data_IF_590641391329
#
_entry.id   IF_590641391329
#
_cell.length_a   1.000
_cell.length_b   1.000
_cell.length_c   1.000
_cell.angle_alpha   90.00
_cell.angle_beta   90.00
_cell.angle_gamma   90.00
#
_symmetry.space_group_name_H-M   'P 1'
#
loop_
_entity.id
_entity.type
_entity.pdbx_description
1 polymer ?
#
# COMPACT_ATOMS: atom_id res chain seq x y z
N UNK A 1 21.53 35.03 -12.80
CA UNK A 1 20.17 34.12 -12.84
C UNK A 1 19.47 34.51 -14.23
N UNK A 2 18.75 33.64 -14.92
CA UNK A 2 18.06 33.67 -15.91
C UNK A 2 16.67 34.22 -15.17
N UNK A 3 16.18 35.61 -15.99
CA UNK A 3 15.40 36.23 -15.12
C UNK A 3 14.71 37.43 -16.56
N UNK A 4 13.85 37.87 -16.12
CA UNK A 4 13.25 38.70 -17.18
C UNK A 4 14.38 39.73 -17.74
N UNK A 5 14.76 40.44 -16.71
CA UNK A 5 15.58 41.15 -17.05
C UNK A 5 17.51 41.00 -17.93
N UNK A 6 17.74 39.38 -17.56
CA UNK A 6 18.82 38.75 -18.22
C UNK A 6 18.19 38.50 -19.82
N UNK A 7 17.03 38.07 -19.79
CA UNK A 7 16.05 37.74 -21.18
C UNK A 7 15.87 39.16 -22.18
N UNK A 8 15.52 40.47 -21.61
CA UNK A 8 15.46 41.62 -22.19
C UNK A 8 16.87 41.62 -22.71
N UNK A 9 18.26 41.86 -21.43
CA UNK A 9 19.01 41.90 -22.36
C UNK A 9 19.93 41.31 -23.39
N UNK A 10 19.89 39.94 -23.63
CA UNK A 10 20.28 39.30 -24.18
C UNK A 10 19.16 39.34 -26.03
N UNK A 11 17.93 39.95 -25.66
CA UNK A 11 17.10 40.31 -26.96
C UNK A 11 17.77 41.39 -27.20
N UNK A 12 17.97 42.79 -26.59
CA UNK A 12 18.92 44.01 -27.22
C UNK A 12 20.06 43.53 -27.83
N UNK A 13 20.73 42.76 -27.18
CA UNK A 13 21.99 42.21 -27.86
C UNK A 13 21.73 41.62 -29.26
N UNK A 14 20.89 40.76 -29.39
CA UNK A 14 20.06 40.45 -30.73
C UNK A 14 20.12 41.79 -31.75
N UNK A 15 19.15 42.34 -31.49
CA UNK A 15 19.06 43.41 -31.97
C UNK A 15 20.04 44.43 -32.89
N UNK A 16 21.06 44.70 -31.82
CA UNK A 16 22.47 45.17 -31.59
C UNK A 16 22.97 44.25 -32.82
N UNK A 17 23.43 43.17 -32.62
CA UNK A 17 24.01 42.11 -33.81
C UNK A 17 23.34 42.17 -35.43
N UNK A 18 21.76 42.29 -35.68
CA UNK A 18 21.46 42.50 -36.45
C UNK A 18 21.81 43.57 -37.63
N UNK A 19 21.64 45.32 -36.32
CA UNK A 19 22.06 46.78 -36.96
C UNK A 19 23.15 46.74 -37.09
N UNK A 20 24.24 46.15 -36.65
CA UNK A 20 25.99 45.64 -37.00
C UNK A 20 25.97 45.30 -38.27
N UNK A 21 25.12 43.98 -38.26
CA UNK A 21 25.55 42.97 -39.75
C UNK A 21 24.46 44.43 -40.52
N UNK A 22 23.28 44.64 -41.05
CA UNK A 22 22.97 45.96 -41.92
C UNK A 22 23.94 46.64 -42.15
N UNK A 23 24.68 47.42 -41.17
CA UNK A 23 25.51 48.62 -41.49
C UNK A 23 26.24 48.04 -42.02
N UNK A 24 27.33 46.49 -41.92
CA UNK A 24 28.03 46.02 -43.01
C UNK A 24 27.93 46.14 -44.56
N UNK A 25 26.74 45.69 -43.78
CA UNK A 25 25.66 45.36 -45.38
C UNK A 25 26.08 46.38 -46.58
N UNK A 26 25.28 47.48 -45.78
CA UNK A 26 25.07 48.84 -46.11
C UNK A 26 26.41 49.52 -46.81
N UNK A 27 27.27 49.30 -46.31
CA UNK A 27 28.63 50.55 -46.42
C UNK A 27 29.07 49.07 -47.67
N UNK A 28 28.76 48.41 -47.91
CA UNK A 28 29.64 47.53 -48.72
C UNK A 28 29.02 47.35 -50.54
N UNK A 29 28.17 47.92 -50.38
CA UNK A 29 26.99 48.56 -51.78
C UNK A 29 28.14 48.27 -52.96
N UNK A 30 29.32 49.08 -52.37
CA UNK A 30 30.38 49.05 -53.90
C UNK A 30 31.58 48.30 -54.07
N UNK A 31 31.38 47.00 -53.14
CA UNK A 31 31.90 45.55 -53.15
C UNK A 31 31.61 45.15 -54.14
N UNK A 32 32.82 44.46 -54.69
CA UNK A 32 32.19 43.14 -55.90
C UNK A 32 31.37 41.96 -55.72
N UNK A 33 31.63 41.54 -54.01
CA UNK A 33 30.75 40.50 -53.36
C UNK A 33 29.98 41.30 -52.86
N UNK A 34 29.62 42.63 -52.53
CA UNK A 34 28.36 42.78 -51.63
C UNK A 34 28.82 42.90 -50.37
N UNK A 35 30.09 42.51 -49.84
CA UNK A 35 30.20 42.36 -48.55
C UNK A 35 30.05 41.30 -47.84
N UNK A 36 30.07 40.17 -48.56
CA UNK A 36 29.40 38.39 -48.40
C UNK A 36 30.96 37.99 -47.48
N UNK A 37 31.98 38.29 -48.08
CA UNK A 37 32.95 37.97 -47.25
C UNK A 37 33.21 38.42 -45.64
N UNK A 38 33.08 40.10 -45.46
CA UNK A 38 33.49 40.34 -44.29
C UNK A 38 31.74 39.76 -43.06
N UNK A 39 30.73 39.54 -44.13
CA UNK A 39 30.13 38.70 -43.20
C UNK A 39 30.01 37.89 -42.35
N UNK A 40 30.30 36.82 -43.63
CA UNK A 40 31.26 35.68 -43.32
C UNK A 40 32.22 34.92 -42.00
N UNK A 41 33.01 36.40 -41.85
CA UNK A 41 34.01 36.56 -40.81
C UNK A 41 33.16 36.63 -40.09
N UNK A 42 32.19 37.46 -39.27
CA UNK A 42 31.25 37.93 -38.18
C UNK A 42 31.41 36.57 -37.76
N UNK A 43 31.52 36.34 -36.55
CA UNK A 43 30.83 35.56 -35.49
C UNK A 43 29.51 35.45 -34.88
N UNK A 44 28.33 34.92 -35.38
CA UNK A 44 26.85 34.88 -34.41
C UNK A 44 27.14 35.09 -33.36
N UNK A 45 26.21 35.60 -32.26
CA UNK A 45 26.46 35.31 -31.18
C UNK A 45 25.01 34.72 -30.64
N UNK A 46 24.47 33.97 -31.90
CA UNK A 46 23.61 33.12 -31.45
C UNK A 46 22.49 33.10 -30.37
N UNK A 47 21.63 34.59 -29.89
CA UNK A 47 20.97 34.87 -28.71
C UNK A 47 20.24 33.93 -28.07
N UNK A 48 19.63 32.98 -29.21
CA UNK A 48 18.22 32.51 -28.98
C UNK A 48 18.82 30.76 -28.40
N UNK A 49 20.02 30.40 -28.85
CA UNK A 49 21.16 28.90 -28.35
C UNK A 49 21.72 29.42 -26.64
N UNK A 50 21.97 30.92 -26.54
CA UNK A 50 22.47 31.27 -25.44
C UNK A 50 21.33 31.03 -24.23
N UNK A 51 19.97 31.97 -24.82
CA UNK A 51 18.58 31.60 -24.05
C UNK A 51 18.37 30.42 -23.61
N UNK A 52 18.42 29.13 -24.89
CA UNK A 52 17.77 27.93 -24.42
C UNK A 52 19.19 27.24 -23.45
N UNK A 53 20.39 27.57 -23.41
CA UNK A 53 21.31 26.55 -22.88
C UNK A 53 20.82 27.61 -21.08
N UNK A 54 20.51 28.58 -20.74
CA UNK A 54 20.17 29.36 -19.74
C UNK A 54 19.20 29.00 -18.78
N UNK A 55 18.26 28.44 -19.84
CA UNK A 55 17.09 27.99 -19.46
C UNK A 55 17.06 26.60 -18.66
N UNK A 56 17.61 25.82 -19.73
CA UNK A 56 18.05 24.36 -18.99
C UNK A 56 18.92 24.47 -17.82
N UNK A 57 20.09 25.07 -17.79
CA UNK A 57 20.77 25.89 -16.26
C UNK A 57 19.69 26.14 -15.38
N UNK A 58 18.59 26.60 -15.53
CA UNK A 58 17.85 27.36 -14.59
C UNK A 58 17.07 26.32 -14.19
N UNK A 59 16.45 25.34 -15.11
CA UNK A 59 15.55 24.03 -14.88
C UNK A 59 16.66 23.31 -14.20
N UNK A 60 17.86 22.99 -14.14
CA UNK A 60 18.87 21.84 -13.52
C UNK A 60 19.04 22.56 -12.01
N UNK A 61 18.94 23.79 -11.76
CA UNK A 61 18.94 24.36 -10.46
C UNK A 61 17.90 24.49 -9.46
N UNK A 62 16.65 24.68 -10.43
CA UNK A 62 15.69 24.30 -9.45
C UNK A 62 15.23 22.92 -9.41
N UNK A 63 15.36 21.86 -10.28
CA UNK A 63 15.23 21.00 -9.33
C UNK A 63 16.25 20.33 -8.28
N UNK A 64 17.17 20.81 -8.26
CA UNK A 64 18.85 20.56 -7.60
C UNK A 64 18.21 21.12 -6.54
N UNK A 65 17.42 22.11 -6.08
CA UNK A 65 16.95 22.54 -5.03
C UNK A 65 15.92 21.66 -4.85
N UNK A 66 14.72 21.05 -4.68
CA UNK A 66 13.86 20.22 -5.15
C UNK A 66 14.43 18.69 -5.03
N UNK A 67 15.81 18.15 -5.33
CA UNK A 67 16.56 17.10 -4.70
C UNK A 67 17.05 17.39 -3.25
N UNK A 68 17.58 18.54 -2.78
CA UNK A 68 17.93 19.12 -1.84
C UNK A 68 16.83 18.88 -0.56
N UNK A 69 15.78 19.01 -0.77
CA UNK A 69 14.39 19.28 -0.45
C UNK A 69 14.06 17.98 0.31
N UNK A 70 14.17 16.82 -0.63
CA UNK A 70 13.65 15.51 -0.65
C UNK A 70 14.92 14.83 0.22
N UNK A 71 16.29 14.95 -0.33
CA UNK A 71 17.44 14.33 0.64
C UNK A 71 17.43 14.86 2.28
N UNK A 72 16.93 15.93 1.99
CA UNK A 72 16.58 16.23 4.68
C UNK A 72 15.69 15.63 4.48
N UNK A 73 14.20 14.93 3.77
CA UNK A 73 13.28 14.58 3.81
C UNK A 73 13.71 12.98 4.47
N UNK A 74 14.59 12.28 3.97
CA UNK A 74 15.20 11.20 4.04
C UNK A 74 16.19 10.84 5.34
N UNK A 75 16.33 12.06 5.74
CA UNK A 75 17.36 12.49 7.07
C UNK A 75 16.32 12.52 8.01
N UNK A 76 15.60 13.66 7.89
CA UNK A 76 14.71 13.86 9.37
C UNK A 76 13.15 13.62 9.20
N UNK A 77 12.73 12.88 8.39
CA UNK A 77 11.03 12.73 8.60
C UNK A 77 10.55 12.00 9.18
N UNK A 78 9.51 12.46 10.14
CA UNK A 78 8.72 11.30 11.15
C UNK A 78 8.02 11.11 11.08
N UNK A 79 7.38 11.46 9.55
CA UNK A 79 5.38 11.02 9.31
C UNK A 79 4.73 11.38 10.59
N UNK A 80 4.84 13.02 10.70
CA UNK A 80 3.75 13.17 12.23
C UNK A 80 3.06 14.05 10.72
N UNK A 81 1.86 14.33 11.37
CA UNK A 81 0.90 15.38 10.79
C UNK A 81 1.42 16.69 10.90
N UNK A 82 1.43 17.76 9.79
CA UNK A 82 1.98 19.15 9.78
C UNK A 82 0.91 19.63 10.87
N UNK A 83 -0.23 19.57 10.90
CA UNK A 83 -1.03 19.88 12.52
C UNK A 83 -2.30 19.51 11.97
N UNK A 84 -2.97 19.33 13.22
CA UNK A 84 -4.23 18.80 13.30
C UNK A 84 -5.30 19.02 12.08
N UNK A 85 -5.28 20.17 11.12
CA UNK A 85 -6.47 20.24 10.04
C UNK A 85 -5.75 20.06 8.92
N UNK A 86 -4.33 19.35 8.94
CA UNK A 86 -3.28 19.30 7.97
C UNK A 86 -2.72 18.04 8.46
N UNK A 87 -3.46 16.55 7.99
CA UNK A 87 -3.03 15.44 8.15
C UNK A 87 -1.80 14.67 7.60
N UNK A 88 -1.19 15.03 7.03
CA UNK A 88 -0.01 14.72 6.14
C UNK A 88 1.17 15.89 6.43
N UNK A 89 2.74 15.30 5.91
CA UNK A 89 3.92 15.20 6.27
C UNK A 89 4.09 16.96 5.42
N UNK A 90 5.21 17.32 6.38
CA UNK A 90 5.84 18.80 6.18
C UNK A 90 6.22 19.16 4.75
N UNK A 91 7.45 17.30 4.90
CA UNK A 91 8.23 17.89 3.98
C UNK A 91 7.64 17.50 2.26
N UNK A 92 6.48 16.98 2.55
CA UNK A 92 5.62 16.90 1.07
C UNK A 92 5.13 18.65 0.65
N UNK A 93 4.62 19.01 1.38
CA UNK A 93 4.48 20.71 1.22
C UNK A 93 5.68 21.38 0.84
N UNK A 94 6.28 21.56 1.23
CA UNK A 94 7.99 22.22 0.90
C UNK A 94 8.54 21.77 -0.60
N UNK A 95 7.98 20.14 -0.83
CA UNK A 95 8.18 19.64 -1.96
C UNK A 95 7.41 20.68 -3.33
N UNK A 96 5.98 20.53 -2.87
CA UNK A 96 4.73 20.42 -3.94
C UNK A 96 5.43 22.09 -4.04
N UNK A 97 5.77 23.03 -2.93
CA UNK A 97 5.71 24.37 -2.89
C UNK A 97 7.06 24.66 -4.15
N UNK A 98 8.36 23.84 -3.73
CA UNK A 98 9.08 24.27 -4.86
C UNK A 98 9.12 23.86 -6.38
N UNK A 99 7.77 22.86 -6.66
CA UNK A 99 7.62 21.98 -7.99
C UNK A 99 6.35 23.58 -8.31
N UNK A 100 5.52 23.85 -7.44
CA UNK A 100 4.66 24.98 -7.70
C UNK A 100 5.58 26.66 -7.86
N UNK A 101 6.14 27.00 -7.47
CA UNK A 101 7.38 27.82 -7.60
C UNK A 101 8.04 27.98 -8.97
N UNK A 102 8.57 26.57 -8.99
CA UNK A 102 9.58 26.64 -10.79
C UNK A 102 8.54 26.36 -11.49
N UNK A 103 7.26 25.95 -11.43
CA UNK A 103 6.52 26.43 -12.89
C UNK A 103 6.04 27.37 -13.02
N UNK A 104 5.81 28.37 -12.35
CA UNK A 104 5.10 29.53 -11.75
C UNK A 104 5.76 30.44 -12.40
N UNK A 105 7.47 30.25 -11.87
CA UNK A 105 8.60 31.46 -12.24
C UNK A 105 9.18 31.02 -13.73
N UNK A 106 8.72 29.69 -13.90
CA UNK A 106 9.09 29.36 -15.80
C UNK A 106 8.40 30.03 -16.72
N UNK A 107 6.89 30.36 -16.21
CA UNK A 107 5.83 30.53 -17.16
C UNK A 107 6.44 32.26 -17.27
N UNK A 108 6.82 33.05 -16.22
CA UNK A 108 6.73 33.80 -16.23
C UNK A 108 8.23 34.82 -17.39
N UNK A 109 8.87 33.69 -17.25
CA UNK A 109 10.44 34.13 -18.30
C UNK A 109 10.00 34.29 -19.61
N UNK A 110 10.07 35.88 -20.26
CA UNK A 110 9.67 36.22 -21.65
C UNK A 110 10.28 35.88 -22.55
N UNK A 111 10.48 34.00 -22.99
CA UNK A 111 11.81 33.45 -24.21
C UNK A 111 10.14 33.00 -24.73
N UNK A 112 10.27 32.74 -26.10
CA UNK A 112 9.49 31.81 -26.98
C UNK A 112 9.41 30.30 -25.88
N UNK A 113 8.72 30.06 -25.27
CA UNK A 113 8.76 29.00 -24.64
C UNK A 113 8.34 27.41 -25.68
N UNK A 114 8.86 26.55 -25.84
CA UNK A 114 8.85 25.59 -26.80
C UNK A 114 8.63 24.33 -25.55
N UNK A 115 8.05 23.90 -26.71
CA UNK A 115 7.47 22.60 -26.03
C UNK A 115 8.32 21.48 -25.49
N UNK A 116 9.84 21.57 -25.85
CA UNK A 116 10.71 20.87 -25.60
C UNK A 116 11.13 21.06 -24.12
N UNK A 117 11.36 22.68 -23.89
CA UNK A 117 11.74 22.88 -22.42
C UNK A 117 10.45 22.81 -21.40
N UNK A 118 9.30 22.76 -22.06
CA UNK A 118 8.11 22.68 -20.60
C UNK A 118 8.09 21.03 -20.57
N UNK A 119 8.74 19.90 -21.13
CA UNK A 119 8.75 18.42 -21.02
C UNK A 119 10.32 18.41 -20.47
N UNK A 120 11.15 19.07 -20.59
CA UNK A 120 12.08 19.05 -19.66
C UNK A 120 12.05 19.03 -18.13
N UNK A 121 11.45 20.40 -18.14
CA UNK A 121 10.89 20.30 -17.01
C UNK A 121 10.62 19.35 -15.86
N UNK A 122 8.43 19.11 -16.75
CA UNK A 122 7.98 18.30 -16.58
C UNK A 122 8.76 16.73 -16.39
N UNK A 123 9.45 16.98 -16.95
CA UNK A 123 10.44 14.97 -16.72
C UNK A 123 10.91 15.00 -15.51
N UNK A 124 11.87 16.56 -15.16
CA UNK A 124 12.52 16.67 -14.01
C UNK A 124 11.63 16.35 -12.89
N UNK A 125 10.31 17.29 -12.98
CA UNK A 125 9.55 17.46 -11.71
C UNK A 125 9.15 16.11 -10.99
N UNK A 126 8.70 14.83 -12.43
CA UNK A 126 8.21 13.92 -12.18
C UNK A 126 9.13 12.81 -11.99
N UNK A 127 10.09 12.91 -12.11
CA UNK A 127 11.71 12.61 -11.40
C UNK A 127 11.35 12.52 -9.88
N UNK A 128 11.32 13.87 -9.44
CA UNK A 128 11.74 13.92 -7.92
C UNK A 128 10.38 13.85 -7.49
N UNK A 129 9.21 13.68 -8.13
CA UNK A 129 7.97 13.32 -7.15
C UNK A 129 8.02 11.43 -6.98
N UNK A 130 8.55 10.73 -8.28
CA UNK A 130 8.47 9.36 -7.95
C UNK A 130 9.95 9.21 -7.16
N UNK A 131 11.06 10.26 -7.11
CA UNK A 131 11.64 9.39 -5.70
C UNK A 131 10.88 10.18 -4.19
N UNK A 132 10.14 11.00 -3.99
CA UNK A 132 9.61 11.18 -2.80
C UNK A 132 8.52 10.56 -2.62
N UNK A 133 7.99 10.16 -3.60
CA UNK A 133 6.83 8.68 -3.39
C UNK A 133 7.71 7.46 -3.01
N UNK A 134 8.61 6.77 -3.33
CA UNK A 134 9.77 6.10 -3.09
C UNK A 134 9.99 6.42 -1.43
N UNK A 135 10.83 6.98 -0.93
CA UNK A 135 10.53 7.30 -0.02
C UNK A 135 9.02 7.09 1.08
N UNK A 136 8.33 7.64 0.80
CA UNK A 136 6.89 7.32 1.19
C UNK A 136 6.59 5.89 1.61
N UNK A 137 6.43 5.13 0.38
CA UNK A 137 6.39 3.52 -0.28
C UNK A 137 7.07 2.63 1.00
N UNK A 138 8.32 3.19 0.81
CA UNK A 138 9.27 2.42 1.95
C UNK A 138 9.26 2.09 3.39
N UNK A 139 8.04 0.90 3.89
CA UNK A 139 7.30 0.45 4.83
C UNK A 139 7.73 -0.68 5.51
N UNK A 140 8.20 -1.83 4.62
CA UNK A 140 8.58 -2.90 4.27
C UNK A 140 7.06 -3.66 3.89
N UNK A 141 7.13 -4.90 4.28
CA UNK A 141 5.61 -5.16 3.32
C UNK A 141 4.82 -6.11 4.50
N UNK A 142 3.79 -6.41 3.90
CA UNK A 142 2.85 -7.16 4.84
C UNK A 142 3.12 -8.67 5.32
N UNK A 143 3.59 -9.61 4.62
CA UNK A 143 4.55 -10.70 4.86
C UNK A 143 5.27 -10.71 6.28
N UNK A 144 5.65 -9.79 6.62
CA UNK A 144 7.10 -9.09 7.82
C UNK A 144 5.87 -9.34 9.14
N UNK A 145 4.35 -9.35 9.03
CA UNK A 145 3.81 -9.40 10.19
C UNK A 145 2.84 -10.96 10.49
N UNK A 146 2.68 -11.23 9.09
CA UNK A 146 1.98 -12.60 9.06
C UNK A 146 2.74 -14.16 9.98
N UNK A 147 2.37 -14.46 11.24
CA UNK A 147 2.45 -15.22 11.61
C UNK A 147 3.25 -16.78 10.95
N UNK A 148 4.11 -17.30 10.93
CA UNK A 148 4.98 -18.68 10.23
C UNK A 148 3.78 -19.64 10.73
N UNK A 149 3.07 -20.57 9.98
CA UNK A 149 1.54 -21.52 10.24
C UNK A 149 3.23 -22.98 10.76
N UNK A 150 2.25 -23.10 11.98
CA UNK A 150 2.41 -24.06 12.74
C UNK A 150 2.57 -24.96 11.94
N UNK A 151 3.10 -26.15 12.83
CA UNK A 151 3.28 -27.54 12.29
C UNK A 151 1.69 -28.31 12.49
N UNK A 152 1.89 -29.26 11.65
CA UNK A 152 0.44 -30.07 11.68
C UNK A 152 0.40 -31.33 12.84
N UNK A 153 -0.50 -30.93 13.70
CA UNK A 153 -0.54 -31.28 15.26
C UNK A 153 -1.96 -32.30 15.11
N UNK A 154 -2.43 -33.60 15.85
CA UNK A 154 -3.07 -33.77 16.10
C UNK A 154 -3.95 -33.36 18.08
N UNK A 155 -4.88 -33.26 17.92
CA UNK A 155 -5.60 -33.08 19.53
C UNK A 155 -5.02 -33.92 20.36
N UNK A 156 -4.83 -33.81 21.66
CA UNK A 156 -4.58 -34.62 22.82
C UNK A 156 -5.91 -34.86 23.53
N UNK A 157 -6.67 -36.37 23.42
CA UNK A 157 -7.74 -36.54 24.52
C UNK A 157 -7.61 -36.31 25.80
N UNK A 158 -6.74 -36.50 26.59
CA UNK A 158 -6.04 -36.53 27.54
C UNK A 158 -6.50 -35.31 28.64
N UNK A 159 -8.06 -35.08 28.30
CA UNK A 159 -8.45 -33.79 28.87
C UNK A 159 -9.18 -34.14 30.27
N UNK A 160 -9.63 -35.37 31.10
CA UNK A 160 -9.59 -35.16 31.66
C UNK A 160 -8.63 -34.89 33.17
N UNK A 161 -7.12 -35.37 32.36
CA UNK A 161 -5.89 -35.20 33.47
C UNK A 161 -5.71 -33.33 33.71
N UNK A 162 -6.03 -32.90 32.39
CA UNK A 162 -5.30 -31.39 32.45
C UNK A 162 -6.83 -30.44 33.15
N UNK A 163 -8.19 -30.88 33.23
CA UNK A 163 -9.45 -30.57 34.21
C UNK A 163 -8.96 -30.88 35.98
N UNK A 164 -8.49 -31.78 36.12
CA UNK A 164 -8.44 -32.51 37.22
C UNK A 164 -6.92 -31.51 37.79
N UNK A 165 -5.77 -30.90 37.66
CA UNK A 165 -4.43 -31.08 37.80
C UNK A 165 -4.42 -29.25 37.64
N UNK A 166 -5.59 -28.44 37.00
CA UNK A 166 -6.12 -27.50 37.37
C UNK A 166 -6.58 -27.33 38.80
N UNK A 167 -7.55 -28.12 39.13
CA UNK A 167 -8.21 -28.28 40.85
C UNK A 167 -6.80 -28.72 41.91
N UNK A 168 -6.04 -28.90 41.73
CA UNK A 168 -5.08 -29.69 42.21
C UNK A 168 -3.57 -29.02 42.70
N UNK A 169 -3.56 -28.16 42.14
CA UNK A 169 -2.05 -27.41 42.56
C UNK A 169 -2.43 -25.32 42.50
N UNK A 170 -2.63 -24.90 44.15
CA UNK A 170 -2.76 -23.80 44.86
C UNK A 170 -1.75 -23.21 44.47
N UNK A 171 -0.64 -23.41 43.70
CA UNK A 171 0.61 -22.43 43.78
C UNK A 171 1.67 -22.95 42.46
N UNK A 172 1.49 -22.64 41.49
CA UNK A 172 2.07 -22.50 40.35
C UNK A 172 2.60 -21.01 39.74
N UNK A 173 3.13 -20.14 40.21
CA UNK A 173 3.70 -18.91 39.50
C UNK A 173 3.75 -19.27 38.36
N UNK A 174 2.81 -18.08 37.78
CA UNK A 174 2.97 -17.40 36.26
C UNK A 174 1.25 -17.54 35.51
N UNK A 175 0.68 -17.04 36.24
CA UNK A 175 -0.85 -15.97 36.05
C UNK A 175 -0.99 -14.78 36.51
N UNK A 176 -0.74 -14.74 38.11
CA UNK A 176 -1.32 -13.46 38.61
C UNK A 176 -0.89 -12.01 37.56
N UNK A 177 0.09 -11.97 36.95
CA UNK A 177 0.25 -11.00 35.88
C UNK A 177 -0.54 -10.89 34.63
N UNK A 178 -1.18 -12.11 34.32
CA UNK A 178 -1.73 -12.13 32.76
C UNK A 178 -3.69 -11.69 32.84
N UNK A 179 -3.97 -11.47 34.24
CA UNK A 179 -5.38 -10.75 34.67
C UNK A 179 -5.85 -9.46 34.82
N UNK A 180 -4.43 -9.16 35.95
CA UNK A 180 -4.55 -7.70 36.02
C UNK A 180 -4.93 -6.57 35.00
N UNK A 181 -4.28 -6.93 33.39
CA UNK A 181 -4.61 -5.98 32.56
C UNK A 181 -5.95 -6.28 31.53
N UNK A 182 -6.95 -7.30 32.07
CA UNK A 182 -8.06 -8.27 31.81
C UNK A 182 -9.13 -6.75 33.05
N UNK A 183 -9.06 -6.69 34.05
CA UNK A 183 -10.00 -6.93 35.24
C UNK A 183 -10.18 -5.21 34.96
N UNK A 184 -9.21 -4.08 35.03
CA UNK A 184 -8.93 -3.02 34.97
C UNK A 184 -9.36 -2.09 33.63
N UNK A 185 -9.20 -2.88 33.01
CA UNK A 185 -9.37 -2.02 31.34
C UNK A 185 -10.56 -2.36 30.71
N UNK A 186 -11.40 -3.50 31.42
CA UNK A 186 -12.83 -3.36 31.15
C UNK A 186 -13.98 -2.25 31.10
N UNK A 187 -13.80 -1.27 31.60
CA UNK A 187 -14.32 0.08 31.76
C UNK A 187 -14.07 1.17 30.61
N UNK A 188 -13.09 0.83 30.23
CA UNK A 188 -12.49 1.90 28.85
C UNK A 188 -11.73 1.31 27.56
N UNK A 189 -12.20 0.83 26.79
CA UNK A 189 -11.44 -0.16 25.83
C UNK A 189 -10.67 1.08 24.92
N UNK A 190 -9.37 1.05 25.25
CA UNK A 190 -8.51 2.01 23.81
C UNK A 190 -8.34 1.10 22.91
N UNK A 191 -7.80 2.31 22.16
CA UNK A 191 -7.47 1.90 20.67
C UNK A 191 -5.79 1.03 21.16
N UNK A 192 -5.40 -0.08 20.25
CA UNK A 192 -4.02 -1.07 20.04
C UNK A 192 -3.29 -0.21 19.31
N UNK A 193 -3.77 0.70 18.14
CA UNK A 193 -3.03 1.16 17.34
C UNK A 193 -1.87 1.98 17.72
N UNK A 194 -0.23 1.54 17.74
CA UNK A 194 0.88 1.84 17.78
C UNK A 194 0.79 3.27 17.05
N UNK A 195 1.84 3.94 17.06
CA UNK A 195 2.30 5.48 16.84
C UNK A 195 3.17 4.74 15.39
N UNK A 196 3.79 3.64 15.26
CA UNK A 196 3.78 3.37 14.24
C UNK A 196 3.30 3.18 12.79
N UNK A 197 1.72 2.56 13.31
CA UNK A 197 0.93 2.51 12.50
C UNK A 197 -0.01 3.82 12.21
N UNK A 198 0.17 4.76 13.34
CA UNK A 198 -0.71 6.25 13.19
C UNK A 198 0.93 7.00 11.88
N UNK A 199 1.50 7.15 11.47
CA UNK A 199 2.73 7.33 11.04
C UNK A 199 2.51 6.67 9.40
N UNK A 200 2.00 5.59 9.58
CA UNK A 200 1.62 5.02 7.93
C UNK A 200 0.18 5.75 7.45
N UNK A 201 -0.78 5.72 8.57
CA UNK A 201 -1.77 7.23 7.43
C UNK A 201 -1.20 8.07 7.73
N UNK A 202 -0.76 8.88 8.60
CA UNK A 202 0.21 9.59 7.75
C UNK A 202 0.66 9.92 6.21
N UNK A 203 1.21 8.89 5.93
CA UNK A 203 1.83 8.86 4.86
C UNK A 203 1.04 8.75 4.06
N UNK A 204 -0.37 7.66 4.11
CA UNK A 204 -1.75 7.53 3.33
C UNK A 204 -1.91 9.26 3.31
N UNK A 205 -2.49 9.57 3.98
CA UNK A 205 -2.58 11.03 3.55
C UNK A 205 -1.71 12.34 2.79
N UNK A 206 -0.51 11.96 2.91
CA UNK A 206 0.67 12.33 2.10
C UNK A 206 0.23 11.67 0.98
N UNK A 207 0.29 10.63 0.28
CA UNK A 207 0.22 9.79 -0.77
C UNK A 207 -0.91 11.05 -1.83
N UNK A 208 -2.31 11.07 -1.18
CA UNK A 208 -3.37 11.71 -1.76
C UNK A 208 -3.07 13.16 -1.92
N UNK A 209 -2.37 13.79 -0.70
CA UNK A 209 -1.88 15.36 -0.58
C UNK A 209 -1.12 15.51 -1.96
N UNK A 210 -0.57 14.66 -2.21
CA UNK A 210 0.40 14.92 -3.65
C UNK A 210 0.02 14.54 -4.87
N UNK A 211 -1.13 13.67 -4.74
CA UNK A 211 -2.12 13.45 -6.34
C UNK A 211 -2.83 14.68 -6.52
N UNK A 212 -3.29 15.37 -5.46
CA UNK A 212 -4.39 16.94 -5.84
C UNK A 212 -3.17 17.36 -6.37
N UNK A 213 -2.20 17.91 -5.87
CA UNK A 213 -1.31 18.88 -6.09
C UNK A 213 -0.69 18.55 -7.57
N UNK A 214 0.11 17.34 -7.96
CA UNK A 214 0.42 16.60 -9.38
C UNK A 214 -0.94 17.05 -10.11
N UNK A 215 -1.95 16.69 -9.98
CA UNK A 215 -2.92 17.37 -11.08
C UNK A 215 -3.12 18.39 -11.11
N UNK A 216 -2.72 19.41 -10.19
CA UNK A 216 -3.19 20.79 -10.42
C UNK A 216 -2.22 21.24 -11.36
N UNK A 217 -0.85 21.09 -10.94
CA UNK A 217 1.14 21.01 -11.76
C UNK A 217 0.49 20.76 -13.46
N UNK A 218 -0.06 19.38 -13.47
CA UNK A 218 -0.38 19.16 -14.34
C UNK A 218 -1.39 19.84 -15.31
N UNK A 219 -2.53 20.33 -14.86
CA UNK A 219 -3.10 20.86 -15.87
C UNK A 219 -2.88 22.56 -15.70
N UNK A 220 -1.42 22.95 -14.69
CA UNK A 220 -1.70 24.45 -15.25
C UNK A 220 -0.25 23.83 -16.78
N UNK A 221 0.53 23.32 -17.08
CA UNK A 221 1.35 22.77 -17.79
C UNK A 221 0.56 22.52 -18.98
N UNK A 222 -0.45 21.76 -18.64
CA UNK A 222 -1.47 21.74 -19.90
C UNK A 222 -1.82 22.93 -20.59
N UNK A 223 -2.45 24.19 -19.65
CA UNK A 223 -2.96 25.09 -20.08
C UNK A 223 -2.46 26.01 -20.56
N UNK A 224 -1.01 26.24 -20.64
CA UNK A 224 0.22 27.30 -20.60
C UNK A 224 0.16 27.68 -21.91
N UNK A 225 0.21 29.16 -22.18
CA UNK A 225 0.03 29.89 -23.15
C UNK A 225 1.09 28.95 -24.32
N UNK A 226 0.99 28.86 -25.56
CA UNK A 226 2.24 27.90 -26.88
C UNK A 226 2.58 29.39 -27.60
N UNK A 227 3.99 29.58 -27.76
CA UNK A 227 4.05 30.50 -28.94
C UNK A 227 4.14 29.29 -30.07
N UNK A 228 3.49 29.42 -30.92
CA UNK A 228 3.28 28.65 -31.92
C UNK A 228 4.82 28.68 -32.95
N UNK A 229 5.26 27.79 -32.90
CA UNK A 229 6.53 27.47 -34.36
C UNK A 229 6.46 28.38 -35.52
N UNK A 230 7.27 29.13 -35.66
CA UNK A 230 7.55 30.19 -36.74
C UNK A 230 7.67 29.38 -38.21
N UNK A 231 6.76 29.35 -38.89
CA UNK A 231 6.27 28.54 -40.25
C UNK A 231 7.72 28.40 -41.04
N UNK A 232 7.99 26.96 -40.94
CA UNK A 232 8.82 26.10 -41.94
C UNK A 232 8.72 24.65 -41.42
N UNK A 233 8.09 24.13 -42.83
CA UNK A 233 7.52 22.89 -42.94
C UNK A 233 8.65 21.63 -43.25
N UNK A 234 8.40 20.86 -43.49
CA UNK A 234 8.20 19.76 -42.20
C UNK A 234 9.69 18.33 -42.87
N UNK A 235 10.16 17.57 -41.56
CA UNK A 235 10.97 16.61 -42.06
C UNK A 235 10.49 15.69 -40.54
N UNK A 236 10.05 14.44 -41.12
CA UNK A 236 9.49 13.70 -40.12
C UNK A 236 10.34 12.76 -38.91
N UNK A 237 10.05 13.33 -37.68
CA UNK A 237 10.32 12.35 -36.57
C UNK A 237 9.25 11.79 -36.19
N UNK A 238 8.55 10.88 -35.63
CA UNK A 238 7.65 10.53 -35.24
C UNK A 238 8.19 10.24 -33.36
N UNK A 239 7.69 11.74 -32.73
CA UNK A 239 8.25 11.48 -31.23
C UNK A 239 6.80 12.52 -31.08
N UNK A 240 6.11 13.40 -31.66
CA UNK A 240 4.78 14.64 -31.63
C UNK A 240 3.46 13.22 -31.00
N UNK A 241 3.82 12.15 -30.11
CA UNK A 241 2.79 11.65 -29.69
C UNK A 241 2.02 11.44 -28.68
N UNK A 242 1.71 12.54 -28.14
CA UNK A 242 1.24 12.92 -27.24
C UNK A 242 -0.68 13.17 -27.52
N UNK A 243 -0.93 12.35 -27.95
CA UNK A 243 -2.65 12.70 -27.88
C UNK A 243 -3.45 13.44 -26.83
N UNK A 244 -4.41 14.18 -27.20
CA UNK A 244 -4.99 15.03 -26.18
C UNK A 244 -5.48 14.78 -24.98
N UNK A 245 -4.55 13.74 -24.31
CA UNK A 245 -5.13 13.14 -23.25
C UNK A 245 -4.15 12.18 -22.02
N UNK A 246 -3.01 12.47 -22.37
CA UNK A 246 -1.93 11.98 -21.35
C UNK A 246 -1.25 13.22 -20.46
N UNK A 247 -1.41 12.59 -19.39
CA UNK A 247 -0.45 13.54 -18.23
C UNK A 247 1.05 13.68 -17.92
N UNK A 248 1.53 14.53 -17.68
CA UNK A 248 3.17 15.16 -17.60
C UNK A 248 3.43 14.28 -16.81
N UNK A 249 2.52 13.72 -15.92
CA UNK A 249 3.10 13.25 -14.37
C UNK A 249 2.35 11.37 -14.30
N UNK A 250 2.17 10.80 -15.49
CA UNK A 250 1.78 9.84 -15.66
C UNK A 250 2.19 8.65 -15.02
N UNK A 251 3.16 8.97 -14.62
CA UNK A 251 4.07 7.54 -13.68
C UNK A 251 4.21 7.85 -12.43
N UNK A 252 4.38 9.19 -12.01
CA UNK A 252 4.13 9.62 -10.70
C UNK A 252 2.57 8.99 -10.52
N UNK A 253 1.82 9.47 -10.92
CA UNK A 253 0.28 9.11 -10.53
C UNK A 253 0.20 8.09 -10.29
N UNK A 254 0.36 6.99 -11.35
CA UNK A 254 0.99 5.77 -11.27
C UNK A 254 1.06 5.43 -9.95
N UNK A 255 2.49 5.70 -9.68
CA UNK A 255 3.51 5.47 -8.24
C UNK A 255 2.54 5.79 -7.17
N UNK A 256 1.99 6.71 -7.28
CA UNK A 256 1.09 7.44 -5.66
C UNK A 256 0.02 5.85 -6.02
N UNK A 257 -1.14 5.54 -6.83
CA UNK A 257 -1.76 4.60 -6.76
C UNK A 257 -1.37 3.03 -6.51
N UNK A 258 -0.27 2.58 -7.14
CA UNK A 258 0.41 1.61 -6.44
C UNK A 258 0.99 1.58 -4.93
N UNK A 259 1.44 2.28 -4.54
CA UNK A 259 1.95 3.62 -3.11
C UNK A 259 0.60 3.11 -2.19
N UNK A 260 -0.40 3.95 -2.60
CA UNK A 260 -1.70 3.87 -1.86
C UNK A 260 -2.04 1.92 -1.27
N UNK A 261 -2.23 1.72 -1.91
CA UNK A 261 -2.42 -0.22 -2.23
C UNK A 261 -1.38 -0.88 -0.81
N UNK A 262 -0.01 -0.52 -1.70
CA UNK A 262 1.48 -1.18 -0.61
C UNK A 262 1.19 -0.49 1.06
N UNK A 263 1.11 1.09 1.09
CA UNK A 263 1.06 1.02 2.06
C UNK A 263 -0.83 0.84 2.79
N UNK A 264 -1.43 0.93 2.48
CA UNK A 264 -2.89 0.44 2.97
C UNK A 264 -3.03 -1.36 3.36
N UNK A 265 -1.89 -2.13 2.59
CA UNK A 265 -1.43 -3.74 3.06
C UNK A 265 -0.86 -3.40 4.30
N UNK A 266 0.27 -2.51 3.91
CA UNK A 266 1.19 -2.83 5.09
C UNK A 266 0.43 -2.14 6.59
N UNK A 267 -0.10 -1.36 6.71
CA UNK A 267 -0.92 -0.71 7.80
C UNK A 267 -1.91 -1.74 8.56
N UNK A 268 -2.62 -2.23 7.19
CA UNK A 268 -3.48 -3.11 7.97
C UNK A 268 -2.94 -4.51 8.36
N UNK A 269 -1.87 -5.26 7.80
CA UNK A 269 -0.87 -6.45 8.39
C UNK A 269 -0.49 -5.70 9.80
N UNK A 270 -0.30 -4.29 9.61
CA UNK A 270 0.31 -3.70 10.94
C UNK A 270 -0.45 -3.58 11.93
N UNK A 271 -1.80 -3.54 12.06
CA UNK A 271 -2.73 -3.08 12.82
C UNK A 271 -3.64 -4.66 13.44
N UNK A 272 -3.54 -5.41 12.80
CA UNK A 272 -4.34 -6.68 12.75
C UNK A 272 -2.89 -7.25 13.58
N UNK A 273 -2.55 -8.11 13.00
CA UNK A 273 -1.40 -9.39 13.68
C UNK A 273 0.04 -8.82 14.23
N UNK A 274 0.44 -7.04 14.86
CA UNK A 274 1.17 -6.59 15.47
C UNK A 274 0.59 -6.00 16.50
N UNK A 275 -0.40 -4.53 16.28
CA UNK A 275 -1.10 -3.78 17.34
C UNK A 275 -2.15 -4.63 17.71
N UNK A 276 -2.89 -5.09 17.42
CA UNK A 276 -4.43 -5.74 17.92
C UNK A 276 -3.74 -7.80 18.18
N UNK A 277 -2.18 -8.18 17.80
CA UNK A 277 -2.18 -9.48 17.89
C UNK A 277 -2.39 -9.97 19.04
N UNK A 278 -2.51 -9.64 20.20
CA UNK A 278 -2.81 -9.88 21.34
C UNK A 278 -4.24 -10.36 21.66
N UNK A 279 -5.12 -9.82 21.34
CA UNK A 279 -6.36 -9.45 20.89
C UNK A 279 -7.22 -10.41 19.71
N UNK A 280 -6.63 -10.21 18.78
CA UNK A 280 -6.99 -10.61 17.52
C UNK A 280 -6.32 -12.04 17.16
N UNK A 281 -5.52 -12.46 17.81
CA UNK A 281 -4.66 -13.75 17.42
C UNK A 281 -4.34 -14.37 18.74
N UNK A 282 -3.85 -14.00 19.59
CA UNK A 282 -3.20 -14.83 21.17
C UNK A 282 -4.36 -15.49 21.61
N UNK A 283 -5.63 -14.51 22.21
CA UNK A 283 -6.53 -14.89 22.75
C UNK A 283 -7.89 -15.42 22.53
N UNK A 284 -7.99 -15.31 20.92
CA UNK A 284 -9.24 -16.45 20.34
C UNK A 284 -8.98 -17.66 20.72
N UNK A 285 -10.47 -18.15 21.23
CA UNK A 285 -10.41 -19.83 21.53
C UNK A 285 -9.45 -20.71 22.02
N UNK A 286 -8.66 -20.07 22.84
CA UNK A 286 -7.50 -20.68 23.71
C UNK A 286 -8.57 -20.87 24.48
N UNK A 287 -8.75 -22.27 24.75
CA UNK A 287 -9.01 -23.07 25.95
C UNK A 287 -9.99 -23.71 25.72
N UNK A 288 -11.12 -22.69 25.09
CA UNK A 288 -12.60 -23.24 24.87
C UNK A 288 -13.18 -22.23 23.82
N UNK A 289 -13.97 -22.54 22.44
CA UNK A 289 -15.23 -21.63 21.83
C UNK A 289 -15.68 -20.46 22.90
N UNK A 290 -16.44 -21.27 24.41
CA UNK A 290 -17.88 -21.07 25.11
C UNK A 290 -17.02 -19.87 25.50
N UNK A 291 -15.65 -19.43 25.92
CA UNK A 291 -15.23 -18.70 27.07
C UNK A 291 -14.50 -18.07 26.59
N UNK A 292 -13.93 -17.64 25.22
CA UNK A 292 -12.88 -17.09 24.59
C UNK A 292 -13.19 -16.41 23.26
N UNK A 293 -14.42 -15.83 23.11
CA UNK A 293 -15.57 -15.39 21.81
C UNK A 293 -14.48 -14.20 21.62
N UNK A 294 -14.74 -13.54 20.31
CA UNK A 294 -14.77 -12.22 19.29
C UNK A 294 -14.85 -11.02 20.18
N UNK A 295 -16.07 -11.01 21.12
CA UNK A 295 -16.60 -9.93 21.64
C UNK A 295 -15.68 -9.08 22.15
N UNK A 296 -14.43 -9.44 23.24
CA UNK A 296 -13.08 -8.08 23.77
C UNK A 296 -12.37 -7.93 22.42
N UNK A 297 -12.17 -8.76 21.36
CA UNK A 297 -11.39 -7.76 20.40
C UNK A 297 -12.01 -7.25 19.48
N UNK A 298 -13.45 -6.87 19.95
CA UNK A 298 -14.56 -6.19 18.62
C UNK A 298 -14.57 -4.97 19.25
N UNK A 299 -14.28 -4.72 20.79
CA UNK A 299 -14.29 -3.30 21.28
C UNK A 299 -13.47 -2.35 20.98
N UNK A 300 -12.06 -2.88 20.73
CA UNK A 300 -10.84 -2.42 20.68
C UNK A 300 -10.40 -2.28 19.48
N UNK A 301 -11.00 -3.31 18.45
CA UNK A 301 -11.32 -2.94 17.26
C UNK A 301 -12.34 -2.18 16.17
N UNK A 302 -13.36 -1.73 16.87
CA UNK A 302 -14.21 -0.30 17.09
C UNK A 302 -13.18 0.79 17.08
N UNK A 303 -12.24 0.71 18.72
CA UNK A 303 -12.00 2.20 18.50
C UNK A 303 -10.59 2.23 17.87
N UNK A 304 -10.17 1.38 17.01
CA UNK A 304 -8.79 1.70 15.64
C UNK A 304 -9.48 2.07 15.04
N UNK A 305 -10.85 1.55 14.28
CA UNK A 305 -11.58 2.21 13.70
C UNK A 305 -11.58 3.57 13.20
N UNK A 306 -12.53 3.65 14.73
CA UNK A 306 -12.84 5.36 15.06
C UNK A 306 -11.31 6.09 14.84
N UNK A 307 -9.96 5.59 15.35
CA UNK A 307 -8.95 6.09 15.52
C UNK A 307 -8.47 6.60 13.62
N UNK A 308 -8.40 5.32 13.13
CA UNK A 308 -7.75 5.83 12.12
C UNK A 308 -8.86 6.42 11.34
N UNK A 309 -10.03 6.64 10.82
CA UNK A 309 -10.95 7.62 10.55
C UNK A 309 -10.86 9.06 10.91
N UNK A 310 -10.34 9.27 12.02
CA UNK A 310 -10.25 10.15 12.75
C UNK A 310 -8.74 11.14 12.37
N UNK A 311 -7.43 10.04 11.57
CA UNK A 311 -6.78 10.27 11.17
C UNK A 311 -6.56 10.68 10.04
N UNK A 312 -7.22 9.59 8.71
CA UNK A 312 -7.37 9.48 7.50
C UNK A 312 -8.13 10.69 7.27
N UNK A 313 -7.40 11.61 6.18
CA UNK A 313 -8.69 12.00 5.40
C UNK A 313 -9.59 11.86 4.73
N UNK A 314 -11.00 11.84 4.32
CA UNK A 314 -12.29 11.39 3.68
C UNK A 314 -11.58 10.46 2.53
N UNK A 315 -10.54 11.27 1.91
CA UNK A 315 -10.26 10.62 0.36
C UNK A 315 -9.64 9.39 0.42
N UNK A 316 -8.91 8.83 1.54
CA UNK A 316 -8.19 8.33 1.64
C UNK A 316 -8.42 6.80 2.67
N UNK A 317 -9.68 7.19 3.65
CA UNK A 317 -10.38 6.17 4.07
C UNK A 317 -10.68 4.86 3.58
N UNK A 318 -11.13 4.70 2.58
CA UNK A 318 -11.75 3.74 1.35
C UNK A 318 -11.04 2.09 1.69
N UNK A 319 -9.84 2.46 0.78
CA UNK A 319 -8.79 1.68 0.90
C UNK A 319 -7.55 1.00 2.26
N UNK A 320 -7.66 1.63 3.09
CA UNK A 320 -6.80 1.20 4.33
C UNK A 320 -8.30 0.44 4.91
N UNK A 321 -9.65 1.13 5.21
CA UNK A 321 -10.53 0.28 5.68
C UNK A 321 -10.62 -1.02 4.82
N UNK A 322 -10.57 -1.30 3.68
CA UNK A 322 -10.72 -2.44 3.21
C UNK A 322 -9.71 -3.68 3.50
N UNK A 323 -8.66 -3.00 3.11
CA UNK A 323 -7.66 -3.46 3.41
C UNK A 323 -7.33 -4.56 5.23
N UNK A 324 -7.77 -3.26 6.02
CA UNK A 324 -7.73 -4.22 7.13
C UNK A 324 -9.27 -4.82 7.15
N UNK A 325 -10.16 -4.93 6.66
CA UNK A 325 -10.96 -6.05 6.52
C UNK A 325 -10.39 -7.38 6.24
N UNK A 326 -10.34 -6.90 5.37
CA UNK A 326 -9.41 -8.35 4.38
C UNK A 326 -7.96 -8.71 5.28
N UNK A 327 -7.41 -8.23 6.29
CA UNK A 327 -6.54 -8.30 7.19
C UNK A 327 -7.32 -9.57 8.21
N UNK A 328 -8.42 -8.84 8.60
CA UNK A 328 -8.99 -9.48 10.17
C UNK A 328 -9.68 -10.52 9.63
N UNK A 329 -10.23 -10.75 8.73
CA UNK A 329 -11.06 -12.00 7.84
C UNK A 329 -9.84 -13.01 7.82
N UNK A 330 -8.34 -12.89 7.68
CA UNK A 330 -7.37 -13.69 7.62
C UNK A 330 -6.91 -14.21 8.65
N UNK A 331 -6.77 -12.93 9.64
CA UNK A 331 -6.50 -13.44 11.12
C UNK A 331 -7.70 -14.54 11.46
N UNK A 332 -9.02 -14.28 11.22
CA UNK A 332 -9.87 -14.78 12.03
C UNK A 332 -9.94 -16.55 11.36
N UNK A 333 -9.30 -16.77 9.81
CA UNK A 333 -8.97 -17.70 9.45
C UNK A 333 -7.72 -18.63 9.64
N UNK A 334 -6.63 -17.63 10.06
CA UNK A 334 -5.50 -18.06 10.80
C UNK A 334 -5.80 -18.84 12.25
N UNK A 335 -6.73 -17.95 13.14
CA UNK A 335 -6.95 -18.50 14.44
C UNK A 335 -7.63 -20.19 14.38
N UNK A 336 -8.51 -20.62 13.28
CA UNK A 336 -9.15 -21.76 12.91
C UNK A 336 -8.92 -22.66 12.44
N UNK A 337 -7.70 -22.25 11.45
CA UNK A 337 -6.71 -23.60 10.32
C UNK A 337 -5.04 -23.31 11.14
N UNK A 338 -4.58 -22.36 11.82
CA UNK A 338 -3.40 -22.56 12.09
C UNK A 338 -3.49 -21.30 13.41
N UNK A 339 -3.88 -21.26 14.52
CA UNK A 339 -3.89 -21.17 15.48
C UNK A 339 -3.29 -21.48 16.86
N UNK A 340 -2.16 -22.50 16.44
CA UNK A 340 -1.22 -23.35 17.05
C UNK A 340 -1.94 -24.11 18.23
N UNK A 341 -1.51 -25.06 19.45
CA UNK A 341 -1.85 -25.71 19.68
C UNK A 341 -2.65 -25.93 20.66
N UNK A 342 -3.05 -24.29 21.62
CA UNK A 342 -4.23 -23.77 22.74
C UNK A 342 -5.14 -23.94 22.04
N UNK A 343 -6.01 -24.41 21.08
CA UNK A 343 -7.08 -24.23 20.26
C UNK A 343 -7.87 -25.89 20.02
N UNK A 344 -8.53 -25.94 20.26
CA UNK A 344 -9.42 -27.11 19.64
C UNK A 344 -11.32 -26.87 19.51
N UNK A 345 -11.43 -27.86 18.60
CA UNK A 345 -12.94 -27.27 18.08
C UNK A 345 -14.30 -28.39 17.97
N UNK A 346 -15.03 -28.51 18.72
CA UNK A 346 -16.31 -29.40 18.01
C UNK A 346 -17.07 -28.93 17.11
N UNK A 347 -17.62 -30.18 16.57
CA UNK A 347 -19.11 -29.64 15.86
C UNK A 347 -20.22 -28.78 16.44
N UNK A 348 -20.13 -29.31 17.30
CA UNK A 348 -21.17 -28.29 18.59
C UNK A 348 -20.64 -26.52 18.32
N UNK A 349 -19.19 -26.44 18.35
CA UNK A 349 -18.99 -24.54 18.38
C UNK A 349 -19.22 -24.49 17.02
N UNK A 350 -19.67 -24.92 15.71
CA UNK A 350 -19.80 -23.90 14.60
C UNK A 350 -20.61 -22.95 15.00
N UNK A 351 -22.02 -22.89 15.57
CA UNK A 351 -22.82 -21.90 15.55
C UNK A 351 -22.53 -20.94 16.01
N UNK A 352 -21.60 -20.70 17.27
CA UNK A 352 -20.64 -19.88 18.05
C UNK A 352 -19.49 -19.00 16.90
N UNK A 353 -18.84 -19.92 16.82
CA UNK A 353 -17.97 -19.31 15.53
C UNK A 353 -18.51 -18.39 14.53
N UNK A 354 -19.62 -19.23 13.80
CA UNK A 354 -20.56 -18.17 13.30
C UNK A 354 -21.33 -16.92 13.13
N UNK A 355 -21.69 -16.74 14.79
CA UNK A 355 -21.76 -15.90 15.19
C UNK A 355 -20.83 -14.85 15.64
N UNK A 356 -19.86 -15.11 15.83
CA UNK A 356 -18.28 -14.00 15.84
C UNK A 356 -17.77 -13.53 14.51
N UNK A 357 -18.31 -14.74 13.59
CA UNK A 357 -18.09 -14.23 12.45
C UNK A 357 -18.54 -13.04 12.05
N UNK A 358 -20.19 -13.18 12.22
CA UNK A 358 -21.20 -12.61 11.77
C UNK A 358 -20.89 -11.05 12.42
N UNK A 359 -20.59 -10.70 13.74
CA UNK A 359 -20.79 -9.84 14.45
C UNK A 359 -19.10 -8.91 14.30
N UNK A 360 -18.32 -9.82 13.48
CA UNK A 360 -17.01 -9.15 12.90
C UNK A 360 -17.50 -8.21 11.53
N UNK A 361 -18.21 -9.03 10.94
CA UNK A 361 -18.53 -8.56 9.52
C UNK A 361 -19.75 -7.22 9.53
N UNK A 362 -20.16 -7.42 10.69
CA UNK A 362 -21.65 -6.43 11.00
C UNK A 362 -20.94 -4.65 11.51
N UNK A 363 -18.93 -5.75 12.02
CA UNK A 363 -18.63 -4.46 12.40
C UNK A 363 -18.09 -3.53 11.21
N UNK A 364 -17.56 -4.21 10.44
CA UNK A 364 -17.57 -3.09 8.75
C UNK A 364 -18.45 -2.35 8.69
N UNK A 365 -20.05 -3.56 8.21
CA UNK A 365 -20.60 -2.43 7.71
C UNK A 365 -21.27 -1.40 8.68
N UNK A 366 -21.26 -1.19 9.81
CA UNK A 366 -21.75 -0.15 10.87
C UNK A 366 -20.22 0.58 10.51
N UNK A 367 -19.50 0.69 11.61
CA UNK A 367 -18.22 1.61 10.88
C UNK A 367 -17.73 2.34 9.58
N UNK A 368 -17.66 0.96 8.56
CA UNK A 368 -17.63 1.51 7.04
C UNK A 368 -18.72 2.18 6.44
N UNK A 369 -19.84 2.43 6.77
CA UNK A 369 -21.07 2.65 6.13
C UNK A 369 -20.92 4.31 5.64
N UNK A 370 -21.02 4.14 3.97
CA UNK A 370 -20.48 4.93 2.97
C UNK A 370 -19.59 4.93 2.52
N UNK A 371 -18.46 3.92 3.18
CA UNK A 371 -16.77 4.26 2.90
C UNK A 371 -16.52 2.89 2.31
N UNK A 372 -17.28 1.53 1.93
CA UNK A 372 -17.21 0.08 2.14
C UNK A 372 -18.53 -0.20 0.72
N UNK A 373 -18.68 -0.87 0.10
CA UNK A 373 -19.29 -1.33 -1.11
C UNK A 373 -19.65 -3.13 -0.62
N UNK A 374 -20.81 -3.42 0.03
CA UNK A 374 -21.12 -4.58 0.40
C UNK A 374 -20.83 -5.89 -0.39
N UNK A 375 -21.03 -6.00 -1.72
CA UNK A 375 -20.98 -6.59 -2.70
C UNK A 375 -19.35 -7.18 -2.01
N UNK A 376 -18.63 -6.37 -2.12
CA UNK A 376 -16.94 -6.24 -1.89
C UNK A 376 -16.67 -7.14 -0.65
N UNK A 377 -17.45 -6.44 0.62
CA UNK A 377 -17.80 -7.23 2.33
C UNK A 377 -17.76 -8.52 1.96
N UNK A 378 -18.51 -8.86 1.04
CA UNK A 378 -19.60 -10.23 0.93
C UNK A 378 -18.61 -11.15 0.16
N UNK A 379 -17.78 -10.32 -0.60
CA UNK A 379 -17.02 -11.49 -1.93
C UNK A 379 -15.74 -11.90 -0.81
N UNK A 380 -15.65 -10.89 0.02
CA UNK A 380 -13.95 -11.06 0.12
C UNK A 380 -14.42 -12.35 2.39
N UNK A 381 -15.75 -11.88 2.89
CA UNK A 381 -16.14 -13.09 3.35
C UNK A 381 -16.38 -14.41 3.37
N UNK A 382 -16.38 -14.79 1.72
CA UNK A 382 -16.83 -15.94 1.75
C UNK A 382 -16.03 -16.95 1.51
N UNK A 383 -14.65 -16.81 1.89
CA UNK A 383 -12.95 -17.49 2.14
C UNK A 383 -13.46 -17.86 3.55
N UNK A 384 -14.20 -16.82 4.28
CA UNK A 384 -14.12 -17.18 5.62
C UNK A 384 -15.55 -18.33 6.24
N UNK A 385 -16.58 -18.05 5.48
CA UNK A 385 -17.48 -18.45 5.46
C UNK A 385 -17.79 -20.23 5.11
N UNK A 386 -16.70 -20.16 4.24
CA UNK A 386 -16.33 -21.48 3.42
C UNK A 386 -15.28 -22.58 4.52
N UNK A 387 -14.74 -21.94 5.38
CA UNK A 387 -13.70 -22.02 6.55
C UNK A 387 -14.91 -22.40 7.39
N UNK A 388 -15.95 -22.17 8.18
CA UNK A 388 -16.82 -22.12 9.11
C UNK A 388 -17.56 -23.16 8.80
N UNK A 389 -18.04 -23.56 7.27
CA UNK A 389 -19.17 -24.42 6.34
C UNK A 389 -18.26 -25.65 6.26
N UNK A 390 -16.96 -25.99 6.56
CA UNK A 390 -16.07 -26.96 7.03
C UNK A 390 -15.83 -27.56 8.14
N UNK A 391 -16.26 -26.34 8.81
CA UNK A 391 -16.41 -26.65 10.70
C UNK A 391 -17.56 -27.14 11.49
N UNK A 392 -18.85 -26.97 10.33
CA UNK A 392 -20.26 -27.12 10.58
C UNK A 392 -19.93 -29.25 10.21
N UNK A 393 -19.28 -29.56 9.19
CA UNK A 393 -19.90 -31.30 8.59
C UNK A 393 -18.66 -32.13 9.63
N UNK A 394 -19.70 -33.06 9.77
CA UNK A 394 -19.08 -34.55 10.47
C UNK A 394 -18.07 -34.97 9.87
N UNK A 395 -16.85 -35.51 10.90
CA UNK A 395 -15.75 -35.97 10.81
C UNK A 395 -15.66 -37.22 9.49
N UNK A 396 -16.28 -37.88 9.42
CA UNK A 396 -16.38 -38.67 8.38
C UNK A 396 -16.38 -38.01 7.24
N UNK A 397 -17.62 -36.32 6.94
CA UNK A 397 -17.46 -35.84 6.16
C UNK A 397 -16.30 -35.56 5.25
N UNK A 398 -15.56 -35.23 6.54
CA UNK A 398 -14.36 -34.09 5.85
C UNK A 398 -13.29 -34.84 5.67
N UNK A 399 -13.47 -36.26 6.10
CA UNK A 399 -11.96 -37.64 5.86
C UNK A 399 -12.58 -37.85 4.32
N UNK A 400 -13.84 -38.33 3.77
CA UNK A 400 -14.53 -38.34 2.54
C UNK A 400 -13.94 -37.42 1.83
N UNK A 401 -14.40 -36.16 2.05
CA UNK A 401 -14.36 -34.97 1.26
C UNK A 401 -12.49 -34.79 1.03
N UNK A 402 -11.83 -34.64 1.52
CA UNK A 402 -10.50 -34.83 2.16
C UNK A 402 -9.42 -35.54 0.85
N UNK A 403 -10.29 -37.18 0.79
CA UNK A 403 -9.74 -38.11 0.46
C UNK A 403 -9.75 -37.88 -1.04
N UNK A 404 -11.10 -37.97 -1.56
CA UNK A 404 -11.68 -37.35 -2.92
C UNK A 404 -10.66 -36.61 -3.54
N UNK A 405 -10.71 -35.15 -3.03
CA UNK A 405 -9.57 -34.34 -3.61
C UNK A 405 -8.38 -34.46 -4.10
N UNK A 406 -7.50 -35.13 -2.60
CA UNK A 406 -6.40 -35.74 -2.64
C UNK A 406 -6.36 -36.50 -4.09
N UNK A 407 -7.20 -37.66 -4.08
CA UNK A 407 -6.85 -38.54 -4.87
C UNK A 407 -6.84 -37.76 -6.87
N UNK A 408 -8.03 -37.16 -6.70
CA UNK A 408 -8.38 -35.69 -7.73
C UNK A 408 -6.98 -34.92 -8.13
N UNK A 409 -6.31 -34.64 -7.13
CA UNK A 409 -5.42 -33.62 -7.12
C UNK A 409 -3.93 -34.64 -7.74
N UNK A 410 -4.23 -35.95 -7.13
CA UNK A 410 -2.72 -36.97 -7.12
C UNK A 410 -2.81 -37.69 -8.90
N UNK A 411 -3.87 -37.80 -9.15
CA UNK A 411 -4.31 -38.64 -10.51
C UNK A 411 -4.77 -40.06 -10.05
N UNK A 412 -5.02 -40.30 -9.25
CA UNK A 412 -4.65 -41.81 -8.83
C UNK A 412 -6.50 -42.33 -8.76
N UNK A 413 -7.37 -42.96 -9.20
CA UNK A 413 -8.41 -43.55 -9.41
C UNK A 413 -8.54 -44.67 -7.85
N UNK A 414 -9.18 -43.99 -7.06
CA UNK A 414 -9.88 -44.64 -6.16
C UNK A 414 -8.28 -44.73 -4.98
N UNK A 415 -9.17 -44.53 -3.38
CA UNK A 415 -7.89 -44.98 -2.36
C UNK A 415 -8.27 -46.50 -2.37
N UNK A 416 -7.35 -47.71 -2.30
CA UNK A 416 -7.14 -48.66 -1.50
C UNK A 416 -7.12 -48.38 0.42
N UNK A 417 -7.88 -49.18 0.86
CA UNK A 417 -7.82 -48.79 2.51
C UNK A 417 -6.10 -49.17 3.11
N UNK A 418 -5.12 -49.34 2.44
CA UNK A 418 -4.15 -49.91 2.56
C UNK A 418 -2.97 -48.78 2.03
N UNK A 419 -3.15 -48.01 1.24
CA UNK A 419 -2.44 -46.76 0.56
C UNK A 419 -2.30 -45.48 1.77
N UNK A 420 -0.94 -45.02 1.84
CA UNK A 420 -0.87 -43.57 2.72
C UNK A 420 -1.71 -42.29 1.76
N UNK A 421 -1.96 -41.22 2.06
CA UNK A 421 -2.98 -40.56 1.54
C UNK A 421 -1.39 -39.63 1.88
N UNK A 422 -1.28 -38.80 -0.17
CA UNK A 422 0.20 -38.04 0.02
C UNK A 422 -0.38 -36.58 1.12
N UNK A 423 0.67 -36.10 1.75
CA UNK A 423 0.45 -34.96 2.17
C UNK A 423 0.35 -33.78 1.23
N UNK A 424 -0.63 -32.89 1.21
CA UNK A 424 -1.44 -31.96 0.28
C UNK A 424 0.01 -31.02 0.51
N UNK A 425 0.60 -29.82 -0.36
CA UNK A 425 0.68 -28.82 -0.57
C UNK A 425 0.68 -27.64 0.89
N UNK A 426 0.69 -26.63 1.18
CA UNK A 426 0.52 -25.49 2.01
C UNK A 426 0.94 -24.58 1.19
N UNK A 427 -0.59 -24.13 0.69
CA UNK A 427 -0.63 -23.07 -0.20
C UNK A 427 -0.27 -21.24 0.68
N UNK A 428 -1.09 -21.67 1.39
CA UNK A 428 -1.17 -20.07 2.23
C UNK A 428 -2.41 -19.72 2.10
N UNK A 429 -3.11 -20.01 1.28
CA UNK A 429 -4.23 -19.56 0.81
C UNK A 429 -5.85 -20.31 1.40
N UNK A 430 -6.46 -20.08 2.10
CA UNK A 430 -7.67 -20.64 2.33
C UNK A 430 -8.57 -20.88 1.58
N UNK A 431 -9.31 -22.13 1.10
CA UNK A 431 -10.48 -22.47 0.62
C UNK A 431 -10.90 -23.87 0.89
N UNK A 432 -12.46 -23.47 0.68
CA UNK A 432 -13.07 -24.93 1.17
C UNK A 432 -12.64 -26.13 0.28
N UNK A 433 -12.55 -26.16 -1.12
CA UNK A 433 -12.24 -27.03 -1.77
C UNK A 433 -10.35 -27.42 -1.80
N UNK A 434 -9.75 -26.88 -0.90
CA UNK A 434 -8.92 -27.11 -0.68
C UNK A 434 -8.02 -27.96 0.26
N UNK A 435 -7.46 -29.07 0.04
CA UNK A 435 -7.32 -30.31 0.69
C UNK A 435 -6.39 -29.92 2.18
N UNK A 436 -5.53 -28.84 2.06
CA UNK A 436 -4.37 -28.35 3.17
C UNK A 436 -5.94 -27.66 3.94
N UNK A 437 -6.55 -26.55 4.08
CA UNK A 437 -7.67 -26.49 4.46
C UNK A 437 -8.39 -27.28 5.16
N UNK A 438 -8.99 -28.60 4.91
CA UNK A 438 -9.77 -29.27 5.33
C UNK A 438 -9.12 -30.30 6.35
N UNK A 439 -7.66 -30.28 5.77
CA UNK A 439 -6.30 -31.07 6.61
C UNK A 439 -6.72 -30.28 7.99
N UNK A 440 -6.40 -29.17 8.11
CA UNK A 440 -6.54 -28.21 9.18
C UNK A 440 -7.06 -28.04 9.59
N UNK A 441 -8.06 -27.58 9.60
CA UNK A 441 -9.87 -28.14 10.05
C UNK A 441 -10.15 -29.63 10.85
N UNK A 442 -9.28 -30.68 10.24
CA UNK A 442 -9.34 -32.58 10.72
C UNK A 442 -7.66 -31.97 12.27
N UNK A 443 -7.49 -31.59 11.78
CA UNK A 443 -6.29 -31.17 12.75
C UNK A 443 -6.57 -30.86 14.56
N UNK A 444 -7.55 -29.57 13.89
CA UNK A 444 -7.77 -28.86 15.08
C UNK A 444 -9.08 -29.30 15.85
N UNK A 445 -9.70 -30.66 14.79
CA UNK A 445 -11.33 -30.76 15.22
C UNK A 445 -10.77 -31.82 16.49
N UNK A 446 -11.54 -31.92 17.86
CA UNK A 446 -11.41 -32.78 19.12
C UNK A 446 -12.09 -33.83 19.13
N UNK A 447 -11.97 -34.83 18.21
CA UNK A 447 -12.54 -35.96 18.09
C UNK A 447 -12.00 -37.37 18.03
N UNK A 448 -12.52 -38.44 18.14
CA UNK A 448 -11.67 -39.92 17.89
C UNK A 448 -11.24 -40.20 16.57
N UNK A 449 -11.94 -39.50 15.78
CA UNK A 449 -11.85 -40.40 13.94
C UNK A 449 -10.76 -39.71 13.58
N UNK A 450 -10.98 -37.92 13.51
CA UNK A 450 -9.69 -37.58 12.99
C UNK A 450 -8.50 -37.92 13.87
N UNK A 451 -8.60 -38.22 14.77
CA UNK A 451 -7.21 -38.48 15.63
C UNK A 451 -6.37 -39.83 15.27
N UNK A 452 -7.97 -40.69 14.80
CA UNK A 452 -7.24 -41.39 14.24
C UNK A 452 -6.85 -41.58 12.64
N UNK A 453 -7.79 -41.14 12.42
CA UNK A 453 -7.11 -41.10 10.75
C UNK A 453 -6.05 -40.11 9.92
N UNK A 454 -5.77 -39.31 10.95
CA UNK A 454 -4.58 -37.97 10.64
C UNK A 454 -2.86 -39.10 11.34
N UNK A 455 -3.21 -39.84 12.54
CA UNK A 455 -2.57 -40.62 13.04
C UNK A 455 -1.84 -41.85 11.79
N UNK A 456 -2.67 -42.39 11.44
CA UNK A 456 -2.96 -43.80 10.63
C UNK A 456 -2.45 -42.96 8.71
N UNK A 457 -2.85 -42.11 8.66
CA UNK A 457 -2.73 -41.37 7.08
C UNK A 457 -1.40 -41.06 7.06
N UNK A 458 -1.08 -39.96 8.08
CA UNK A 458 0.33 -39.00 8.14
C UNK A 458 1.22 -39.34 8.72
N UNK A 459 0.70 -39.80 9.60
CA UNK A 459 1.79 -40.14 11.28
C UNK A 459 1.69 -38.84 12.33
N UNK A 460 0.90 -37.55 12.04
CA UNK A 460 1.06 -36.33 13.28
C UNK A 460 1.55 -37.06 14.36
N UNK A 461 2.17 -36.26 15.16
CA UNK A 461 2.12 -36.16 16.36
C UNK A 461 1.30 -35.03 17.27
N UNK A 462 0.99 -36.08 18.53
CA UNK A 462 -0.16 -35.38 19.27
C UNK A 462 0.40 -33.69 19.78
N UNK A 463 -0.73 -33.32 19.91
CA UNK A 463 0.05 -31.60 20.73
C UNK A 463 0.10 -31.90 22.08
N UNK A 464 1.43 -31.55 22.51
CA UNK A 464 1.80 -31.75 23.81
C UNK A 464 1.04 -30.96 24.99
#
# INVERSE_FOLDING_TARGET
MLNSDTVEVLNRAGKLEKVLVQMVVEDSVECEDGGKSIVREMVPYEVESVILKLMGQWIDKKLKRGKESIDRAKECETWNPKSKNEPYAQSAVELMKLAQEAVDEFFRIPVGISNELVYELAEGLEQLFREYINLLIACGSKQSYLPTLPPLTRCNRDSKFLKLWKKATPCAVSVEGMQQVGNTEVHHPRPSTSRGTQRLYIRLNTLHYLQSHIHALDKTLALAPRTAPSSRAPSGDNRSGRGNGSSYFDQALESIQNGTQHVSEVVAYRLIFLDSNFVFYETFYVGDVANARIKPALRIFKQNLTLMTAILTDRAQPLPLREVMKAAFEAFSMVLLAGGYGRVFYITDHQMIEEDFESLKNTFSTCGEGLMNEEVLDREAEVVEGVIGLMRKSTEQLMEDFSILICEASGVGAVTPRQKLPMPPTTGRWNRADPNTILRVLCHRNDKAANQFLKKSFSLAKRK
#
